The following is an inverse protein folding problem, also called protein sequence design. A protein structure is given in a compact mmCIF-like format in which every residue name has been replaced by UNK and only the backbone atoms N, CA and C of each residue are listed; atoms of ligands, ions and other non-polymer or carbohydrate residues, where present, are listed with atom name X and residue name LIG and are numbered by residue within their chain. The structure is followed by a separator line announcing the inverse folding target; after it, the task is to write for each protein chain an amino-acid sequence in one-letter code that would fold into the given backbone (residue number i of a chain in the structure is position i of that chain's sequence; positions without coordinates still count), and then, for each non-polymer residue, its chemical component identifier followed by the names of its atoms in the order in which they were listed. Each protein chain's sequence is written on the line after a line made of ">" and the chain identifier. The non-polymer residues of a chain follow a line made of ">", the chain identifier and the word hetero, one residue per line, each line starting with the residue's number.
data_IF_485765091332
#
_entry.id   IF_485765091332
#
_cell.length_a   1.000
_cell.length_b   1.000
_cell.length_c   1.000
_cell.angle_alpha   90.00
_cell.angle_beta   90.00
_cell.angle_gamma   90.00
#
_symmetry.space_group_name_H-M   'P 1'
#
loop_
_entity.id
_entity.type
_entity.pdbx_description
1 polymer ?
#
# COMPACT_ATOMS: atom_id res chain seq x y z
N UNK A 1 -17.47 7.86 -9.62
CA UNK A 1 -16.99 7.01 -10.77
C UNK A 1 -17.98 5.57 -9.61
N UNK A 2 -18.23 4.77 -10.53
CA UNK A 2 -18.50 3.62 -10.28
C UNK A 2 -17.52 2.06 -10.08
N UNK A 3 -17.48 1.99 -9.07
CA UNK A 3 -16.60 0.90 -8.99
C UNK A 3 -17.06 -0.76 -8.95
N UNK A 4 -16.46 -1.77 -9.96
CA UNK A 4 -17.15 -2.38 -10.46
C UNK A 4 -15.97 -4.04 -9.75
N UNK A 5 -14.99 -3.48 -10.06
CA UNK A 5 -13.48 -4.51 -9.71
C UNK A 5 -12.76 -3.40 -8.73
N UNK A 6 -12.28 -4.40 -7.85
CA UNK A 6 -10.84 -4.04 -7.42
C UNK A 6 -9.95 -2.84 -8.04
N UNK A 7 -9.67 -3.25 -9.42
CA UNK A 7 -8.86 -2.38 -10.35
C UNK A 7 -9.32 -0.86 -10.21
N UNK A 8 -10.68 -0.51 -10.74
CA UNK A 8 -11.29 0.57 -10.06
C UNK A 8 -10.91 1.14 -9.07
N UNK A 9 -10.37 1.00 -8.06
CA UNK A 9 -10.44 1.60 -6.50
C UNK A 9 -8.92 2.10 -6.87
N UNK A 10 -9.21 3.85 -6.31
CA UNK A 10 -7.85 4.19 -6.63
C UNK A 10 -6.54 4.02 -5.95
N UNK A 11 -7.09 3.70 -3.92
CA UNK A 11 -5.98 3.41 -3.28
C UNK A 11 -5.22 2.23 -4.06
N UNK A 12 -6.24 1.65 -4.69
CA UNK A 12 -5.53 -0.34 -5.17
C UNK A 12 -4.51 0.47 -6.53
N UNK A 13 -4.55 1.51 -7.41
CA UNK A 13 -3.84 2.01 -8.29
C UNK A 13 -2.77 2.38 -7.99
N UNK A 14 -2.99 3.32 -6.63
CA UNK A 14 -1.52 3.72 -6.23
C UNK A 14 -0.55 2.69 -5.73
N UNK A 15 -1.24 1.81 -5.14
CA UNK A 15 -0.56 0.99 -4.03
C UNK A 15 0.25 0.33 -4.88
N UNK A 16 -0.72 -0.39 -6.43
CA UNK A 16 0.45 -0.98 -7.03
C UNK A 16 1.46 -0.27 -7.69
N UNK A 17 1.60 1.36 -7.98
CA UNK A 17 2.62 1.96 -8.17
C UNK A 17 3.53 2.17 -7.21
N UNK A 18 3.32 2.13 -5.63
CA UNK A 18 4.08 1.90 -4.41
C UNK A 18 5.39 0.68 -4.63
N UNK A 19 4.50 -0.84 -4.94
CA UNK A 19 5.01 -1.50 -5.59
C UNK A 19 6.25 -1.21 -6.45
N UNK A 20 5.87 -1.19 -7.35
CA UNK A 20 6.68 -1.05 -8.82
C UNK A 20 7.94 -0.17 -8.01
N UNK A 21 7.63 0.82 -7.81
CA UNK A 21 9.07 1.70 -7.45
C UNK A 21 9.09 1.39 -6.34
N UNK A 22 9.32 0.59 -4.99
CA UNK A 22 9.84 -0.27 -4.14
C UNK A 22 10.91 -1.10 -4.86
N UNK A 23 10.43 -2.15 -5.85
CA UNK A 23 11.25 -3.08 -6.73
C UNK A 23 12.37 -2.29 -7.54
N UNK A 24 11.56 -0.91 -8.04
CA UNK A 24 12.91 -0.06 -8.84
C UNK A 24 14.00 0.20 -7.84
N UNK A 25 13.48 0.63 -6.78
CA UNK A 25 14.53 1.57 -6.12
C UNK A 25 15.66 0.25 -5.83
N UNK A 26 14.90 -0.48 -5.17
CA UNK A 26 15.96 -2.02 -5.06
C UNK A 26 16.68 -2.64 -5.81
N UNK A 27 16.10 -2.60 -7.27
CA UNK A 27 17.18 -3.05 -8.42
C UNK A 27 17.96 -2.50 -8.94
N UNK A 28 18.30 -1.24 -8.67
CA UNK A 28 19.20 -0.30 -8.58
C UNK A 28 20.49 -0.15 -7.79
N UNK A 29 20.14 -0.70 -6.85
CA UNK A 29 21.31 -0.75 -5.71
C UNK A 29 21.52 -2.02 -5.80
N UNK A 30 22.77 -2.31 -5.90
CA UNK A 30 23.71 -3.17 -5.32
C UNK A 30 23.77 -4.11 -4.15
N UNK A 31 24.13 -3.18 -2.81
CA UNK A 31 24.19 -3.40 -1.77
C UNK A 31 22.64 -3.31 -1.12
N UNK A 32 21.78 -2.57 -1.80
CA UNK A 32 20.25 -3.14 -1.24
C UNK A 32 19.99 -4.45 -1.73
N UNK A 33 20.08 -4.92 -2.69
CA UNK A 33 19.74 -6.46 -3.08
C UNK A 33 20.43 -7.47 -1.92
N UNK A 34 21.18 -6.91 -1.76
CA UNK A 34 21.98 -8.24 -0.73
C UNK A 34 21.89 -8.00 0.68
N UNK A 35 21.00 -7.28 0.94
CA UNK A 35 20.27 -6.93 2.33
C UNK A 35 18.78 -7.79 2.02
N UNK A 36 19.28 -8.88 2.19
CA UNK A 36 17.92 -9.67 2.21
C UNK A 36 16.70 -9.75 2.94
N UNK A 37 17.06 -9.23 4.39
CA UNK A 37 16.22 -9.29 5.06
C UNK A 37 15.12 -7.90 4.94
N UNK A 38 16.21 -6.95 4.69
CA UNK A 38 15.52 -5.64 4.65
C UNK A 38 14.68 -5.91 2.92
N UNK A 39 15.13 -5.89 1.94
CA UNK A 39 14.43 -6.43 0.72
C UNK A 39 13.28 -6.91 1.24
N UNK A 40 13.44 -8.12 1.88
CA UNK A 40 12.07 -9.26 2.13
C UNK A 40 10.83 -8.18 2.51
N UNK A 41 11.17 -7.63 3.78
CA UNK A 41 10.05 -7.08 4.62
C UNK A 41 9.59 -5.95 4.03
N UNK A 42 10.68 -5.04 2.69
CA UNK A 42 10.05 -3.81 1.98
C UNK A 42 8.56 -4.15 1.26
N UNK A 43 9.50 -5.39 0.38
CA UNK A 43 8.55 -5.40 -0.29
C UNK A 43 7.46 -6.83 0.54
N UNK A 44 7.31 -7.13 1.33
CA UNK A 44 6.44 -7.48 1.87
C UNK A 44 5.31 -6.91 2.30
N UNK A 45 5.93 -5.33 2.96
CA UNK A 45 4.60 -4.40 3.10
C UNK A 45 4.28 -3.75 1.67
N UNK A 46 4.88 -3.35 0.87
CA UNK A 46 4.41 -2.76 -0.42
C UNK A 46 3.41 -4.10 -0.88
N UNK A 47 3.66 -4.91 -1.42
CA UNK A 47 2.79 -5.52 -1.66
C UNK A 47 1.69 -6.02 -0.72
N UNK A 48 1.72 -6.18 0.41
CA UNK A 48 0.45 -6.04 1.38
C UNK A 48 -0.24 -4.98 1.19
N UNK A 49 -0.03 -3.88 0.87
CA UNK A 49 -0.60 -2.56 1.23
C UNK A 49 -1.65 -2.80 -0.16
N UNK A 50 -1.29 -3.46 -1.06
CA UNK A 50 -1.83 -3.68 -2.43
C UNK A 50 -3.39 -4.44 -2.81
N UNK A 51 -2.77 -5.76 -1.97
CA UNK A 51 -3.74 -6.94 -1.66
C UNK A 51 -4.26 -6.95 -0.70
N UNK A 52 -4.38 -6.21 0.51
CA UNK A 52 -5.26 -6.20 1.39
C UNK A 52 -6.17 -5.39 1.36
N UNK A 53 -6.18 -4.24 -0.03
CA UNK A 53 -7.35 -3.26 -0.79
C UNK A 53 -8.46 -4.61 -1.65
N UNK A 54 -7.44 -5.52 -2.45
CA UNK A 54 -8.27 -6.31 -3.08
C UNK A 54 -9.22 -7.38 -2.55
N UNK A 55 -8.19 -7.70 -1.12
CA UNK A 55 -8.78 -8.53 -0.33
C UNK A 55 -10.37 -8.19 0.55
N UNK A 56 -10.27 -7.20 0.68
CA UNK A 56 -10.99 -5.95 1.51
C UNK A 56 -12.20 -6.03 0.11
N UNK A 57 -12.06 -5.67 -0.75
CA UNK A 57 -13.09 -5.30 -1.84
C UNK A 57 -13.90 -6.97 -1.80
N UNK A 58 -13.21 -7.85 -1.65
CA UNK A 58 -13.86 -9.09 -2.22
C UNK A 58 -14.78 -9.74 -0.87
N UNK A 59 -14.88 -9.18 0.36
CA UNK A 59 -15.78 -9.30 1.41
C UNK A 59 -17.01 -8.60 1.29
N UNK A 60 -17.75 -9.38 2.40
CA UNK A 60 -19.29 -9.22 2.16
C UNK A 60 -19.71 -7.82 2.44
N UNK A 61 -19.14 -7.62 3.45
CA UNK A 61 -19.82 -5.81 4.17
C UNK A 61 -18.50 -4.83 4.32
N UNK A 62 -19.27 -3.56 4.22
CA UNK A 62 -18.35 -2.50 4.71
C UNK A 62 -17.22 -2.91 5.77
N UNK A 63 -18.14 -3.62 7.18
CA UNK A 63 -17.40 -3.21 8.04
C UNK A 63 -15.56 -3.98 7.95
N UNK A 64 -16.17 -5.27 7.23
CA UNK A 64 -14.89 -6.09 7.14
C UNK A 64 -14.08 -5.47 5.86
N UNK A 65 -14.20 -4.26 4.71
CA UNK A 65 -13.50 -4.31 4.04
C UNK A 65 -13.04 -3.06 4.86
N UNK A 66 -13.34 -2.20 5.92
CA UNK A 66 -12.92 -1.18 6.25
C UNK A 66 -11.31 -1.45 6.98
N UNK A 67 -11.68 -2.91 7.97
CA UNK A 67 -10.46 -3.61 8.46
C UNK A 67 -9.00 -3.95 7.70
N UNK A 68 -9.89 -4.62 6.12
CA UNK A 68 -8.39 -4.60 5.34
C UNK A 68 -8.05 -3.46 4.27
N UNK A 69 -8.61 -2.14 4.34
CA UNK A 69 -8.33 -1.00 4.18
C UNK A 69 -7.21 -0.39 5.64
N UNK A 70 -7.66 -0.17 6.67
CA UNK A 70 -6.78 -0.35 7.99
C UNK A 70 -5.47 -1.06 8.13
N UNK A 71 -5.44 -2.47 7.18
CA UNK A 71 -4.28 -2.82 7.54
C UNK A 71 -3.43 -2.88 5.82
N UNK A 72 -3.70 -2.37 5.00
CA UNK A 72 -3.39 -1.56 3.74
C UNK A 72 -2.57 -0.04 4.26
N UNK A 73 -3.37 0.63 4.95
CA UNK A 73 -2.83 1.72 6.08
C UNK A 73 -1.63 1.42 6.47
N UNK A 74 -1.28 0.65 7.75
CA UNK A 74 -0.72 0.09 8.11
C UNK A 74 0.87 -0.47 7.34
N UNK A 75 0.25 -1.49 6.30
CA UNK A 75 1.97 -1.41 5.69
C UNK A 75 2.38 -0.34 5.02
N UNK A 76 1.77 0.44 4.29
CA UNK A 76 2.06 1.96 3.44
C UNK A 76 2.92 2.10 4.60
N UNK A 77 2.25 2.83 5.89
CA UNK A 77 3.45 3.18 6.69
C UNK A 77 4.65 2.17 7.34
N UNK A 78 4.56 1.05 7.05
CA UNK A 78 5.84 0.13 7.17
C UNK A 78 6.50 0.33 5.90
N UNK A 79 6.50 0.37 4.84
CA UNK A 79 7.25 0.92 3.83
C UNK A 79 7.99 2.54 4.17
N UNK A 80 7.35 3.45 4.33
CA UNK A 80 7.72 4.27 5.27
C UNK A 80 8.96 4.17 6.07
N UNK A 81 8.40 3.75 7.16
CA UNK A 81 9.56 3.24 7.94
C UNK A 81 10.97 2.03 7.68
N UNK A 82 10.80 1.36 6.53
CA UNK A 82 11.55 0.72 6.27
C UNK A 82 12.23 1.49 4.85
N UNK A 83 12.28 2.55 4.54
CA UNK A 83 13.08 3.48 3.59
C UNK A 83 13.81 4.16 4.52
N UNK A 84 13.18 4.57 5.66
CA UNK A 84 14.36 5.46 6.22
C UNK A 84 15.41 4.06 6.28
N UNK A 85 15.46 2.75 6.65
CA UNK A 85 16.58 2.02 6.70
C UNK A 85 17.61 1.88 5.85
N UNK A 86 16.78 2.13 4.80
CA UNK A 86 17.72 2.01 3.20
C UNK A 86 18.37 3.12 2.93
N UNK A 87 18.20 4.26 3.17
CA UNK A 87 18.30 6.04 3.20
C UNK A 87 19.49 5.97 3.95
N UNK A 88 19.22 5.43 5.69
CA UNK A 88 20.28 5.02 6.69
C UNK A 88 21.36 4.41 6.04
N UNK A 89 21.34 3.62 5.40
CA UNK A 89 22.52 2.38 4.93
C UNK A 89 23.17 2.94 3.74
N UNK A 90 22.33 4.10 3.13
CA UNK A 90 22.88 4.60 1.54
C UNK A 90 22.91 3.58 0.85
N UNK A 91 21.71 2.78 0.74
CA UNK A 91 21.43 1.64 -0.36
C UNK A 91 20.43 3.23 -1.75
N UNK A 92 19.81 3.96 -0.71
CA UNK A 92 19.01 4.61 -1.93
C UNK A 92 19.23 6.22 -1.29
N UNK A 93 19.10 6.78 -2.25
CA UNK A 93 19.44 8.76 -2.54
C UNK A 93 18.45 9.42 -1.74
N UNK A 94 18.19 10.74 -1.16
CA UNK A 94 17.17 11.47 -1.07
C UNK A 94 16.24 11.49 -2.05
N UNK A 95 16.44 11.49 -3.20
CA UNK A 95 15.24 11.42 -3.91
C UNK A 95 14.21 10.50 -4.60
N UNK A 96 14.90 9.25 -4.28
CA UNK A 96 14.54 7.98 -4.38
C UNK A 96 13.71 7.54 -2.68
N UNK A 97 14.11 8.22 -1.96
CA UNK A 97 13.51 8.22 -0.73
C UNK A 97 12.54 8.70 -0.58
N UNK A 98 12.75 10.23 -1.26
CA UNK A 98 11.25 10.79 -0.95
C UNK A 98 10.15 10.41 -1.95
N UNK A 99 10.71 9.96 -2.95
CA UNK A 99 9.35 9.36 -3.99
C UNK A 99 8.97 8.06 -3.60
N UNK A 100 9.23 7.31 -3.00
CA UNK A 100 8.72 6.06 -2.29
C UNK A 100 7.99 6.47 -1.22
N UNK A 101 8.32 7.36 -0.49
CA UNK A 101 7.99 7.85 0.93
C UNK A 101 6.24 8.54 0.35
N UNK A 102 6.47 9.67 -0.30
CA UNK A 102 5.38 10.30 -1.01
C UNK A 102 4.76 9.59 -1.79
N UNK A 103 4.63 8.23 -2.47
CA UNK A 103 4.03 7.38 -3.17
C UNK A 103 3.50 6.17 -1.63
N UNK A 104 3.55 6.45 -0.72
CA UNK A 104 3.21 5.45 0.52
C UNK A 104 2.18 6.69 1.02
N UNK A 105 2.44 7.51 1.24
CA UNK A 105 1.51 8.87 1.87
C UNK A 105 0.20 8.95 0.79
N UNK A 106 0.50 8.71 -0.74
CA UNK A 106 -0.88 8.76 -1.32
C UNK A 106 -1.80 7.73 -0.79
N UNK A 107 -1.36 6.76 -1.11
CA UNK A 107 -1.97 5.34 -0.48
C UNK A 107 -2.37 5.29 0.89
N UNK A 108 -1.87 5.99 1.54
CA UNK A 108 -2.38 6.14 2.97
C UNK A 108 -3.90 6.82 3.46
N UNK A 109 -3.15 8.38 2.69
CA UNK A 109 -4.77 9.05 2.86
C UNK A 109 -5.25 9.00 1.73
N UNK A 110 -5.62 8.20 0.49
CA UNK A 110 -6.75 7.07 0.21
C UNK A 110 -7.06 6.32 0.67
N UNK A 111 -6.38 5.45 1.79
CA UNK A 111 -7.11 4.42 2.66
C UNK A 111 -8.16 5.14 3.03
N UNK A 112 -7.48 6.04 3.83
CA UNK A 112 -8.13 6.55 5.03
C UNK A 112 -9.88 7.43 4.38
N UNK A 113 -9.42 7.83 3.27
CA UNK A 113 -10.57 8.57 2.65
C UNK A 113 -11.40 7.58 2.44
N UNK A 114 -11.04 6.33 1.68
CA UNK A 114 -12.21 5.25 1.42
C UNK A 114 -12.95 4.58 3.10
N UNK A 115 -11.79 4.55 4.12
CA UNK A 115 -12.49 4.28 4.48
C UNK A 115 -13.41 5.10 5.36
N UNK A 116 -13.71 6.62 5.29
CA UNK A 116 -14.36 7.60 5.58
C UNK A 116 -15.18 7.62 4.97
N UNK A 117 -15.66 7.01 4.03
CA UNK A 117 -16.80 7.10 2.76
C UNK A 117 -17.38 5.97 3.39
N UNK A 118 -16.75 4.72 3.13
CA UNK A 118 -17.48 3.82 3.88
C UNK A 118 -18.03 3.51 5.21
N UNK A 119 -17.39 4.17 6.25
CA UNK A 119 -18.32 4.56 7.50
C UNK A 119 -19.82 5.09 7.14
N UNK A 120 -19.53 6.41 6.11
CA UNK A 120 -20.78 7.43 6.20
C UNK A 120 -21.82 6.47 5.33
N UNK A 121 -21.88 5.30 4.60
CA UNK A 121 -22.74 4.02 4.20
C UNK A 121 -23.71 3.42 5.23
N UNK A 122 -24.90 3.31 4.71
CA UNK A 122 -25.50 2.08 5.16
C UNK A 122 -24.82 1.13 4.98
N UNK A 123 -24.44 0.23 6.92
CA UNK A 123 -23.64 -1.20 6.70
C UNK A 123 -24.30 -2.33 5.87
N UNK A 124 -24.21 -2.73 4.66
CA UNK A 124 -24.95 -3.76 3.56
C UNK A 124 -23.71 -4.45 3.08
N UNK A 125 -24.00 -5.93 2.95
CA UNK A 125 -23.31 -6.89 2.04
C UNK A 125 -22.97 -5.78 0.64
N UNK A 126 -21.87 -5.97 0.69
CA UNK A 126 -21.46 -5.44 -1.09
C UNK A 126 -22.47 -6.12 -2.22
N UNK A 127 -22.27 -7.66 -2.22
CA UNK A 127 -22.95 -8.19 -3.23
C UNK A 127 -24.14 -9.30 -2.61
N UNK A 128 -25.48 -8.81 -3.25
CA UNK A 128 -26.20 -10.39 -2.95
C UNK A 128 -25.48 -11.76 -3.26
N UNK A 129 -25.79 -12.68 -2.58
CA UNK A 129 -25.32 -14.05 -2.89
C UNK A 129 -26.05 -14.55 -3.74
#
# INVERSE_FOLDING_TARGET
>A
MKIVRFEDIEAWQEARKLVKMVYEVIGKSKEFKKDFRLVNQVQDAAVSSMSNIAEGFSRKGNREFIQFLFISKSSAAEVQSHVYVALDQGYINQADFKAVYDQAEVVSKLDSGFIKYLNSQPNKPKQPQ
#
